data_IF_365215697058
#
_entry.id   IF_365215697058
#
_cell.length_a   1.000
_cell.length_b   1.000
_cell.length_c   1.000
_cell.angle_alpha   90.00
_cell.angle_beta   90.00
_cell.angle_gamma   90.00
#
_symmetry.space_group_name_H-M   'P 1'
#
loop_
_entity.id
_entity.type
_entity.pdbx_description
1 polymer ?
#
# COMPACT_ATOMS: atom_id res chain seq x y z
N UNK A 1 43.96 51.51 -68.78
CA UNK A 1 42.84 50.79 -67.74
C UNK A 1 42.01 49.65 -68.27
N UNK A 2 42.19 48.38 -68.17
CA UNK A 2 41.36 47.22 -69.05
C UNK A 2 40.89 46.46 -67.98
N UNK A 3 39.91 46.15 -67.13
CA UNK A 3 39.40 45.52 -66.24
C UNK A 3 39.28 44.55 -66.53
N UNK A 4 39.80 43.12 -66.53
CA UNK A 4 39.63 41.66 -66.41
C UNK A 4 38.46 41.12 -65.52
N UNK A 5 37.52 41.11 -65.99
CA UNK A 5 36.33 40.49 -65.07
C UNK A 5 36.39 38.95 -65.23
N UNK A 6 36.95 38.16 -63.92
CA UNK A 6 36.94 37.02 -64.13
C UNK A 6 35.64 36.53 -64.17
N UNK A 7 34.98 35.88 -65.21
CA UNK A 7 34.33 35.19 -65.53
C UNK A 7 34.00 33.48 -64.83
N UNK A 8 33.58 33.50 -63.50
CA UNK A 8 33.25 32.24 -62.88
C UNK A 8 32.78 31.68 -63.66
N UNK A 9 33.68 30.07 -64.46
CA UNK A 9 32.70 29.28 -64.92
C UNK A 9 32.02 28.67 -64.03
N UNK A 10 30.61 28.43 -64.55
CA UNK A 10 29.92 27.52 -63.66
C UNK A 10 29.96 26.26 -63.93
N UNK A 11 30.39 25.54 -63.35
CA UNK A 11 30.44 24.07 -63.99
C UNK A 11 28.90 23.39 -63.67
N UNK A 12 28.28 23.41 -64.49
CA UNK A 12 27.39 22.06 -64.07
C UNK A 12 27.41 20.97 -64.12
N UNK A 13 26.88 20.21 -62.72
CA UNK A 13 26.82 18.92 -62.48
C UNK A 13 26.41 18.09 -63.58
N UNK A 14 27.41 17.06 -63.67
CA UNK A 14 27.56 16.16 -64.56
C UNK A 14 25.81 15.00 -64.16
N UNK A 15 25.47 14.10 -64.99
CA UNK A 15 24.44 13.31 -64.57
C UNK A 15 24.98 12.13 -63.89
N UNK A 16 26.52 11.57 -63.98
CA UNK A 16 27.00 10.78 -62.91
C UNK A 16 27.41 11.31 -61.64
N UNK A 17 27.53 12.62 -61.41
CA UNK A 17 27.56 13.09 -60.31
C UNK A 17 26.63 12.98 -60.06
N UNK A 18 25.51 13.58 -60.00
CA UNK A 18 23.77 13.52 -59.68
C UNK A 18 23.71 11.87 -59.41
N UNK A 19 23.75 11.39 -59.91
CA UNK A 19 23.62 9.41 -59.28
C UNK A 19 24.55 8.83 -58.45
N UNK A 20 25.23 9.41 -58.71
CA UNK A 20 26.68 8.34 -57.45
C UNK A 20 26.21 9.18 -56.03
N UNK A 21 25.59 10.58 -56.11
CA UNK A 21 25.32 11.53 -54.92
C UNK A 21 23.86 10.65 -54.39
N UNK A 22 23.07 10.46 -55.21
CA UNK A 22 21.52 9.93 -54.99
C UNK A 22 22.20 8.36 -53.94
N UNK A 23 22.80 7.12 -54.72
CA UNK A 23 23.02 6.50 -54.17
C UNK A 23 23.95 6.93 -52.72
N UNK A 24 24.68 7.27 -52.63
CA UNK A 24 25.64 7.75 -51.35
C UNK A 24 24.10 7.90 -50.26
N UNK A 25 23.17 9.34 -50.69
CA UNK A 25 21.85 9.46 -49.91
C UNK A 25 21.46 8.57 -49.14
N UNK A 26 21.00 7.54 -50.11
CA UNK A 26 20.27 6.14 -50.12
C UNK A 26 21.16 5.68 -49.15
N UNK A 27 21.91 4.70 -49.26
CA UNK A 27 23.07 3.95 -48.76
C UNK A 27 23.25 4.72 -47.27
N UNK A 28 23.42 6.04 -46.66
CA UNK A 28 23.59 7.09 -45.60
C UNK A 28 22.03 6.73 -45.32
N UNK A 29 20.92 7.18 -45.62
CA UNK A 29 19.49 7.42 -45.00
C UNK A 29 19.38 5.88 -44.41
N UNK A 30 19.02 4.55 -45.24
CA UNK A 30 19.23 3.28 -45.13
C UNK A 30 20.18 3.23 -43.93
N UNK A 31 21.59 3.46 -43.78
CA UNK A 31 22.27 2.99 -42.46
C UNK A 31 21.16 3.68 -41.53
N UNK A 32 20.88 4.88 -41.20
CA UNK A 32 20.32 5.88 -40.43
C UNK A 32 18.89 5.15 -39.56
N UNK A 33 18.35 4.82 -40.43
CA UNK A 33 17.05 4.20 -40.24
C UNK A 33 17.18 2.96 -39.86
N UNK A 34 18.40 2.26 -39.46
CA UNK A 34 18.64 0.87 -39.46
C UNK A 34 19.18 1.03 -38.02
N UNK A 35 19.67 2.23 -37.88
CA UNK A 35 20.14 2.74 -36.22
C UNK A 35 18.89 3.12 -35.61
N UNK A 36 18.38 4.25 -35.83
CA UNK A 36 17.40 4.57 -35.56
C UNK A 36 16.33 3.60 -34.99
N UNK A 37 16.13 2.48 -35.91
CA UNK A 37 14.97 1.36 -35.73
C UNK A 37 15.59 0.97 -34.72
N UNK A 38 16.76 0.40 -34.34
CA UNK A 38 17.46 -0.54 -33.49
C UNK A 38 17.66 0.68 -32.07
N UNK A 39 17.33 1.38 -32.17
CA UNK A 39 18.06 2.59 -30.88
C UNK A 39 16.16 2.63 -29.90
N UNK A 40 15.37 2.94 -30.78
CA UNK A 40 13.83 2.80 -30.86
C UNK A 40 13.70 1.42 -29.88
N UNK A 41 13.83 0.34 -30.42
CA UNK A 41 13.67 -0.89 -29.93
C UNK A 41 14.37 -1.12 -28.44
N UNK A 42 15.49 -0.68 -28.68
CA UNK A 42 16.73 -0.85 -27.16
C UNK A 42 15.82 -0.17 -25.95
N UNK A 43 15.80 1.23 -26.65
CA UNK A 43 14.64 2.23 -25.80
C UNK A 43 13.73 1.86 -24.81
N UNK A 44 12.71 0.80 -26.06
CA UNK A 44 11.15 0.64 -25.66
C UNK A 44 11.80 -0.59 -24.47
N UNK A 45 12.13 -1.51 -24.99
CA UNK A 45 12.80 -2.71 -24.24
C UNK A 45 13.32 -2.29 -23.08
N UNK A 46 13.96 -1.44 -22.32
CA UNK A 46 14.59 -0.66 -21.15
C UNK A 46 13.70 -0.08 -20.65
N UNK A 47 12.37 0.55 -21.22
CA UNK A 47 11.31 1.05 -20.39
C UNK A 47 10.77 0.18 -19.64
N UNK A 48 10.19 -1.04 -20.55
CA UNK A 48 9.78 -2.26 -20.28
C UNK A 48 10.05 -3.03 -18.98
N UNK A 49 11.91 -2.97 -18.88
CA UNK A 49 12.45 -3.27 -17.72
C UNK A 49 12.24 -2.45 -16.47
N UNK A 50 12.22 -1.50 -16.79
CA UNK A 50 12.39 -0.16 -15.76
C UNK A 50 10.95 -0.59 -15.05
N UNK A 51 9.31 -0.26 -15.70
CA UNK A 51 8.43 -0.41 -15.32
C UNK A 51 7.88 -1.63 -14.62
N UNK A 52 8.54 -2.63 -15.15
CA UNK A 52 7.78 -4.29 -14.32
C UNK A 52 8.74 -4.53 -13.15
N UNK A 53 10.12 -3.93 -12.79
CA UNK A 53 10.98 -3.31 -11.85
C UNK A 53 10.18 -2.72 -10.93
N UNK A 54 9.46 -0.84 -11.32
CA UNK A 54 8.68 -0.24 -10.49
C UNK A 54 7.61 -0.93 -9.87
N UNK A 55 7.32 -1.63 -10.25
CA UNK A 55 5.76 -2.43 -10.47
C UNK A 55 6.01 -3.19 -9.08
N UNK A 56 7.04 -4.12 -9.35
CA UNK A 56 7.27 -5.18 -8.33
C UNK A 56 7.97 -4.70 -7.09
N UNK A 57 8.75 -3.30 -6.95
CA UNK A 57 8.79 -2.33 -5.80
C UNK A 57 8.35 -2.22 -5.18
N UNK A 58 7.09 -1.64 -5.94
CA UNK A 58 5.14 -1.07 -5.36
C UNK A 58 4.68 -2.32 -4.44
N UNK A 59 5.15 -3.04 -4.74
CA UNK A 59 4.27 -4.23 -4.39
C UNK A 59 4.84 -4.73 -3.01
N UNK A 60 6.40 -4.71 -3.24
CA UNK A 60 7.00 -4.98 -2.31
C UNK A 60 7.62 -4.09 -1.06
N UNK A 61 7.52 -3.12 -1.07
CA UNK A 61 7.17 -1.99 -0.03
C UNK A 61 6.02 -1.57 0.87
N UNK A 62 5.08 -1.60 0.45
CA UNK A 62 4.00 -1.23 0.65
C UNK A 62 3.14 -2.54 2.10
N UNK A 63 3.50 -3.54 1.39
CA UNK A 63 3.18 -4.62 2.23
C UNK A 63 4.25 -4.88 3.06
N UNK A 64 5.73 -4.91 3.70
CA UNK A 64 6.44 -5.10 4.91
C UNK A 64 5.76 -3.92 5.73
N UNK A 65 5.62 -2.86 5.48
CA UNK A 65 5.29 -1.66 6.49
C UNK A 65 4.00 -2.03 6.95
N UNK A 66 3.19 -2.65 6.75
CA UNK A 66 1.71 -2.92 7.09
C UNK A 66 2.33 -4.32 7.98
N UNK A 67 2.89 -5.78 7.20
CA UNK A 67 3.34 -6.53 7.99
C UNK A 67 4.07 -6.17 9.13
N UNK A 68 5.27 -5.35 9.72
CA UNK A 68 5.53 -5.02 10.80
C UNK A 68 4.90 -4.97 11.67
N UNK A 69 3.38 -4.20 11.37
CA UNK A 69 2.80 -3.85 12.63
C UNK A 69 2.06 -4.77 13.19
N UNK A 70 2.01 -6.07 12.36
CA UNK A 70 1.28 -7.22 13.14
C UNK A 70 1.68 -7.30 14.51
N UNK A 71 0.74 -8.30 15.33
CA UNK A 71 0.99 -8.67 16.62
C UNK A 71 0.67 -10.63 16.23
N UNK A 72 0.84 -11.51 15.91
CA UNK A 72 0.79 -12.91 16.60
C UNK A 72 -0.21 -12.80 17.55
N UNK A 73 0.30 -12.73 18.45
CA UNK A 73 -0.41 -12.82 20.17
C UNK A 73 -1.69 -11.89 19.79
N UNK A 74 -1.65 -10.73 19.21
CA UNK A 74 -3.17 -10.03 19.32
C UNK A 74 -4.30 -10.67 18.58
N UNK A 75 -3.46 -11.52 17.86
CA UNK A 75 -4.55 -12.60 16.71
C UNK A 75 -4.71 -11.82 15.47
N UNK A 76 -3.78 -10.84 15.10
CA UNK A 76 -3.91 -9.87 13.92
C UNK A 76 -4.17 -10.93 12.44
N UNK A 77 -3.77 -11.90 12.50
CA UNK A 77 -3.81 -12.70 11.25
C UNK A 77 -5.17 -13.66 11.01
N UNK A 78 -5.88 -13.26 10.39
CA UNK A 78 -6.95 -13.52 9.56
C UNK A 78 -7.01 -14.52 8.56
N UNK A 79 -6.66 -14.45 7.58
CA UNK A 79 -6.51 -15.30 6.65
C UNK A 79 -5.33 -15.72 6.36
N UNK A 80 -4.44 -16.67 5.75
CA UNK A 80 -3.41 -16.87 5.41
C UNK A 80 -3.01 -18.56 4.45
N UNK A 81 -2.64 -17.78 3.04
CA UNK A 81 -2.65 -18.94 2.07
C UNK A 81 -1.37 -18.70 1.21
N UNK A 82 -1.46 -19.53 0.07
CA UNK A 82 -0.24 -18.77 -0.79
C UNK A 82 -0.39 -17.81 -1.80
N UNK A 83 -0.95 -17.12 -1.66
CA UNK A 83 -1.65 -16.10 -2.80
C UNK A 83 -2.12 -15.26 -2.14
N UNK A 84 -2.48 -15.26 -0.99
CA UNK A 84 -3.17 -14.18 0.03
C UNK A 84 -3.14 -14.24 1.61
N UNK A 85 -3.36 -12.81 1.65
CA UNK A 85 -3.20 -12.68 3.53
C UNK A 85 -4.05 -11.58 3.89
N UNK A 86 -5.28 -12.12 4.75
CA UNK A 86 -5.89 -11.14 5.78
C UNK A 86 -5.40 -10.65 7.27
N UNK A 87 -5.03 -9.52 7.61
CA UNK A 87 -4.97 -9.11 8.73
C UNK A 87 -5.38 -7.65 9.01
N UNK A 88 -5.20 -7.84 10.45
CA UNK A 88 -5.24 -6.17 10.75
C UNK A 88 -4.57 -5.23 10.78
N UNK A 89 -4.94 -4.21 10.36
CA UNK A 89 -3.84 -3.09 9.87
C UNK A 89 -4.29 -1.84 10.89
N UNK A 90 -3.36 -1.17 11.34
CA UNK A 90 -3.80 0.29 11.96
C UNK A 90 -3.72 1.04 10.84
N UNK A 91 -5.17 1.75 10.68
CA UNK A 91 -5.60 2.85 10.18
C UNK A 91 -5.67 4.05 10.67
N UNK A 92 -5.70 4.40 11.99
CA UNK A 92 -6.10 5.52 12.62
C UNK A 92 -5.50 5.52 14.08
N UNK A 93 -5.11 6.88 14.94
CA UNK A 93 -4.99 6.90 16.16
C UNK A 93 -5.69 7.83 16.62
N UNK A 94 -5.85 8.17 17.79
CA UNK A 94 -6.86 8.84 18.22
C UNK A 94 -6.47 8.50 20.14
N UNK A 95 -6.50 9.58 21.03
CA UNK A 95 -6.78 9.99 22.34
C UNK A 95 -8.26 9.97 22.68
N UNK A 96 -8.15 9.42 23.83
CA UNK A 96 -9.31 9.26 24.63
C UNK A 96 -10.32 10.37 25.03
N UNK A 97 -11.11 11.12 24.97
CA UNK A 97 -11.28 12.22 25.19
C UNK A 97 -12.45 11.67 26.56
N UNK A 98 -13.59 10.97 26.51
CA UNK A 98 -14.21 10.67 27.54
C UNK A 98 -14.62 9.10 26.98
N UNK A 99 -14.18 8.57 28.46
CA UNK A 99 -14.21 6.81 28.77
C UNK A 99 -15.85 6.85 29.76
N UNK A 100 -16.33 5.44 29.00
CA UNK A 100 -17.97 5.48 30.14
C UNK A 100 -17.73 3.45 30.15
N UNK A 101 -17.13 3.28 31.31
CA UNK A 101 -17.21 2.02 31.12
C UNK A 101 -18.56 1.36 31.49
N UNK A 102 -19.24 1.70 31.75
CA UNK A 102 -20.51 1.65 32.51
C UNK A 102 -21.65 1.55 31.22
N UNK A 103 -21.71 2.72 30.20
CA UNK A 103 -22.17 2.88 29.13
C UNK A 103 -21.17 2.05 27.81
N UNK A 104 -20.48 1.63 28.06
CA UNK A 104 -19.58 0.57 26.94
C UNK A 104 -19.18 1.95 25.80
N UNK A 105 -18.57 3.04 26.06
CA UNK A 105 -18.07 4.20 24.91
C UNK A 105 -17.12 4.80 25.52
N UNK A 106 -16.27 5.52 24.35
CA UNK A 106 -15.60 6.21 24.48
C UNK A 106 -15.68 7.48 23.45
N UNK A 107 -15.23 8.56 23.68
CA UNK A 107 -15.40 9.57 22.74
C UNK A 107 -13.78 9.71 22.52
N UNK A 108 -13.46 10.37 21.06
CA UNK A 108 -12.22 10.86 20.56
C UNK A 108 -11.52 12.64 20.80
N UNK A 109 -10.51 13.16 20.74
CA UNK A 109 -10.77 14.41 20.13
C UNK A 109 -10.59 14.30 19.19
N UNK A 110 -11.13 15.44 18.09
CA UNK A 110 -11.06 16.43 16.79
C UNK A 110 -10.03 15.86 16.28
N UNK A 111 -10.79 15.85 14.71
CA UNK A 111 -9.19 15.87 13.78
C UNK A 111 -8.20 17.06 14.43
N UNK A 112 -8.58 18.33 13.91
CA UNK A 112 -7.59 19.30 14.11
C UNK A 112 -7.65 20.18 15.63
N UNK A 113 -7.02 20.98 15.85
CA UNK A 113 -7.12 21.63 17.19
C UNK A 113 -6.48 22.88 16.86
N UNK A 114 -6.69 24.07 17.38
CA UNK A 114 -6.33 25.06 17.07
C UNK A 114 -5.31 25.49 17.35
N UNK A 115 -4.59 24.78 18.50
CA UNK A 115 -3.52 24.31 19.41
C UNK A 115 -2.73 24.15 18.14
N UNK A 116 -2.62 23.47 17.42
CA UNK A 116 -2.19 22.80 16.27
C UNK A 116 -1.58 21.35 16.53
N UNK A 117 -1.71 20.57 17.55
CA UNK A 117 -1.63 19.51 18.12
C UNK A 117 -2.44 18.41 17.99
N UNK A 118 -1.75 17.77 17.19
CA UNK A 118 -1.80 16.24 16.10
C UNK A 118 -2.31 14.92 17.52
N UNK A 119 -3.84 15.20 17.76
CA UNK A 119 -3.96 13.74 18.71
C UNK A 119 -4.85 12.47 18.02
N UNK A 120 -5.63 13.04 17.03
CA UNK A 120 -6.32 12.03 16.40
C UNK A 120 -5.38 12.39 14.56
N UNK A 121 -5.46 10.98 13.82
CA UNK A 121 -5.17 11.07 12.59
C UNK A 121 -5.38 9.51 11.99
N UNK A 122 -6.43 9.82 11.40
CA UNK A 122 -6.77 8.66 10.34
C UNK A 122 -7.39 9.65 8.66
N UNK A 123 -7.02 8.66 7.69
CA UNK A 123 -7.55 9.23 6.70
C UNK A 123 -9.69 8.79 6.17
N UNK A 124 -9.27 7.56 6.71
CA UNK A 124 -11.04 7.36 6.87
C UNK A 124 -11.44 6.94 8.18
N UNK A 125 -12.70 7.87 9.01
CA UNK A 125 -13.24 7.67 9.85
C UNK A 125 -13.56 5.88 10.25
N UNK A 126 -13.19 5.59 11.88
CA UNK A 126 -13.52 4.78 11.93
C UNK A 126 -14.75 4.14 11.26
N UNK A 127 -15.80 3.09 11.42
CA UNK A 127 -16.96 2.58 10.92
C UNK A 127 -17.40 1.23 11.43
N UNK A 128 -18.45 0.75 11.68
CA UNK A 128 -19.31 -0.54 12.64
C UNK A 128 -18.34 -1.69 11.72
N UNK A 129 -18.12 -2.36 13.68
CA UNK A 129 -17.24 -3.62 13.26
C UNK A 129 -15.88 -3.32 12.89
N UNK A 130 -15.51 -2.35 13.09
CA UNK A 130 -13.67 -2.04 12.78
C UNK A 130 -13.04 -2.54 14.78
N UNK A 131 -12.05 -3.09 14.87
CA UNK A 131 -11.26 -2.93 15.38
C UNK A 131 -11.05 -2.30 16.38
N UNK A 132 -10.69 -1.59 17.54
CA UNK A 132 -9.62 -0.41 18.30
C UNK A 132 -9.32 -1.65 19.26
N UNK A 133 -8.11 -0.77 19.66
CA UNK A 133 -7.01 -0.69 20.99
C UNK A 133 -7.23 0.34 22.14
N UNK A 134 -8.04 0.17 23.29
CA UNK A 134 -7.75 1.44 24.29
C UNK A 134 -6.40 0.96 24.93
N UNK A 135 -5.62 1.81 25.80
CA UNK A 135 -4.26 2.04 26.87
C UNK A 135 -5.30 2.01 28.02
N UNK A 136 -4.83 1.17 28.65
CA UNK A 136 -5.47 0.79 30.43
C UNK A 136 -4.24 0.89 30.90
N UNK A 137 -4.45 1.76 32.27
CA UNK A 137 -3.18 1.92 33.07
C UNK A 137 -2.98 0.95 33.73
N UNK A 138 -4.61 0.26 34.08
CA UNK A 138 -4.79 -0.49 35.03
C UNK A 138 -5.13 -0.25 36.57
N UNK A 139 -5.33 -0.80 37.62
CA UNK A 139 -5.56 -0.16 38.64
C UNK A 139 -4.27 0.31 39.86
N UNK A 140 -3.00 -0.14 39.61
CA UNK A 140 -2.24 -0.20 40.45
C UNK A 140 -1.09 1.33 39.72
N UNK A 141 -0.24 1.50 40.88
CA UNK A 141 0.51 2.48 40.53
C UNK A 141 1.84 1.57 40.10
N UNK A 142 1.56 1.45 38.94
CA UNK A 142 3.29 1.19 38.26
C UNK A 142 2.69 0.12 36.61
N UNK A 143 3.65 -0.07 35.85
CA UNK A 143 3.19 -0.66 34.77
C UNK A 143 3.46 -1.69 34.28
N UNK A 144 3.07 -2.40 35.74
CA UNK A 144 2.82 -4.46 35.44
C UNK A 144 1.13 -4.49 35.18
N UNK A 145 0.25 -3.85 35.34
CA UNK A 145 -0.75 -4.04 34.95
C UNK A 145 -1.51 -3.34 33.50
N UNK A 146 -0.74 -2.48 32.92
CA UNK A 146 -0.60 -1.28 31.95
C UNK A 146 -1.11 -2.61 30.80
N UNK A 147 -2.02 -2.43 30.13
CA UNK A 147 -1.84 -3.30 28.80
C UNK A 147 -2.99 -2.08 27.80
N UNK A 148 -2.65 -2.85 26.50
CA UNK A 148 -3.77 -2.78 25.44
C UNK A 148 -5.15 -3.55 25.24
N UNK A 149 -6.41 -3.12 25.61
CA UNK A 149 -7.11 -3.47 25.68
C UNK A 149 -8.36 -3.34 24.38
N UNK A 150 -8.41 -4.90 23.37
CA UNK A 150 -9.13 -5.06 22.21
C UNK A 150 -10.30 -4.99 22.68
N UNK A 151 -11.24 -4.59 21.85
CA UNK A 151 -12.56 -3.87 21.45
C UNK A 151 -12.77 -4.13 19.99
N UNK A 152 -14.26 -4.59 19.76
CA UNK A 152 -14.79 -4.23 18.62
C UNK A 152 -16.28 -3.33 18.75
N UNK A 153 -15.50 -2.06 17.80
CA UNK A 153 -17.19 -1.38 17.20
C UNK A 153 -18.02 -1.89 17.19
N UNK A 154 -19.45 -1.41 18.07
CA UNK A 154 -20.74 -1.68 18.05
C UNK A 154 -21.27 -1.10 17.84
N UNK A 155 -21.34 0.62 17.47
CA UNK A 155 -21.78 1.37 17.17
C UNK A 155 -21.32 2.36 16.85
N UNK A 156 -21.09 3.20 15.81
CA UNK A 156 -20.68 4.55 16.12
C UNK A 156 -22.04 5.83 16.15
N UNK A 157 -21.93 5.63 17.61
CA UNK A 157 -23.10 6.68 18.02
C UNK A 157 -23.18 8.22 18.22
N UNK A 158 -23.19 8.84 16.71
CA UNK A 158 -23.38 9.97 16.51
C UNK A 158 -22.27 10.78 16.58
N UNK A 159 -21.91 11.89 15.53
CA UNK A 159 -20.62 12.82 15.15
C UNK A 159 -21.46 14.06 16.49
N UNK A 160 -21.05 14.27 17.36
CA UNK A 160 -20.65 15.24 18.79
C UNK A 160 -19.81 16.71 18.24
N UNK A 161 -20.73 17.59 18.20
CA UNK A 161 -20.17 18.94 18.18
C UNK A 161 -20.80 19.37 19.28
N UNK A 162 -19.99 20.46 19.20
CA UNK A 162 -19.95 21.50 20.61
C UNK A 162 -19.26 20.96 21.87
N UNK A 163 -19.40 21.79 22.85
CA UNK A 163 -19.10 21.40 24.63
C UNK A 163 -19.86 20.47 25.17
N UNK A 164 -19.78 19.18 24.60
CA UNK A 164 -20.50 17.90 25.74
C UNK A 164 -20.03 16.87 25.96
N UNK A 165 -19.71 15.97 27.14
CA UNK A 165 -19.40 14.93 28.00
C UNK A 165 -19.71 13.58 27.26
N UNK A 166 -20.85 13.49 25.92
CA UNK A 166 -20.73 12.66 25.18
C UNK A 166 -19.37 12.67 24.14
N UNK A 167 -19.59 13.81 23.63
CA UNK A 167 -18.22 14.10 22.67
C UNK A 167 -16.94 14.42 23.70
N UNK A 168 -16.22 15.70 23.38
CA UNK A 168 -14.92 15.86 24.11
C UNK A 168 -14.98 17.41 24.60
N UNK A 169 -15.44 17.33 25.88
CA UNK A 169 -16.05 18.53 26.32
C UNK A 169 -14.41 19.01 26.81
N UNK A 170 -14.61 20.85 26.65
CA UNK A 170 -13.61 21.62 27.25
C UNK A 170 -12.76 21.67 28.20
N UNK A 171 -13.95 21.07 29.16
CA UNK A 171 -12.96 20.81 30.64
C UNK A 171 -12.10 19.24 30.54
N UNK A 172 -12.25 18.90 29.50
CA UNK A 172 -11.14 17.48 29.07
C UNK A 172 -9.47 18.34 28.91
N UNK A 173 -9.25 19.36 29.23
CA UNK A 173 -8.52 20.09 28.66
C UNK A 173 -7.82 19.71 27.46
N UNK A 174 -8.15 19.16 26.69
CA UNK A 174 -7.57 18.73 25.31
C UNK A 174 -7.54 19.43 24.38
N UNK A 175 -9.14 19.74 24.52
CA UNK A 175 -9.62 20.86 23.20
C UNK A 175 -10.16 22.27 23.90
N UNK A 176 -10.59 22.89 23.23
CA UNK A 176 -11.25 24.58 23.66
C UNK A 176 -12.73 24.35 23.07
N UNK A 177 -13.62 25.43 23.14
CA UNK A 177 -14.70 25.38 22.69
C UNK A 177 -14.59 25.25 20.86
N UNK A 178 -14.10 26.29 20.10
CA UNK A 178 -13.60 26.50 18.74
C UNK A 178 -13.43 25.62 18.30
N UNK A 179 -12.48 24.39 19.15
CA UNK A 179 -12.24 22.92 18.02
C UNK A 179 -13.25 21.85 18.02
N UNK A 180 -15.06 22.25 18.66
CA UNK A 180 -15.96 21.53 18.01
C UNK A 180 -16.63 21.79 17.26
N UNK A 181 -16.36 21.66 16.29
CA UNK A 181 -17.05 22.42 14.94
C UNK A 181 -17.72 21.11 14.37
N UNK A 182 -18.98 21.10 12.91
CA UNK A 182 -19.58 20.26 12.09
C UNK A 182 -18.57 19.96 11.47
N UNK A 183 -17.16 20.49 10.77
CA UNK A 183 -16.57 19.51 9.86
C UNK A 183 -15.82 19.22 10.95
N UNK A 184 -15.41 19.45 12.20
CA UNK A 184 -14.46 18.78 13.23
C UNK A 184 -14.96 18.70 14.37
N UNK A 185 -15.85 17.43 14.14
CA UNK A 185 -16.75 16.70 15.48
C UNK A 185 -15.63 16.02 15.67
N UNK A 186 -16.25 15.87 17.39
CA UNK A 186 -15.39 14.82 18.17
C UNK A 186 -16.40 13.18 17.84
N UNK A 187 -16.22 12.10 17.81
CA UNK A 187 -16.82 10.82 17.27
C UNK A 187 -16.54 10.07 18.79
N UNK A 188 -18.19 9.84 19.04
CA UNK A 188 -18.58 9.04 20.45
C UNK A 188 -19.17 7.51 19.73
N UNK A 189 -18.24 6.50 20.22
CA UNK A 189 -18.08 5.75 19.96
C UNK A 189 -18.48 4.11 21.06
N UNK A 190 -19.56 3.83 20.45
CA UNK A 190 -19.70 2.27 21.45
C UNK A 190 -19.09 1.20 21.52
N UNK A 191 -18.40 0.29 21.70
CA UNK A 191 -17.74 -0.79 22.22
C UNK A 191 -18.00 -2.34 22.33
N UNK A 192 -17.60 -3.32 22.20
CA UNK A 192 -17.61 -4.30 22.91
C UNK A 192 -16.74 -5.44 22.68
N UNK A 193 -15.46 -5.48 24.43
CA UNK A 193 -15.68 -5.44 25.17
C UNK A 193 -15.91 -3.85 26.07
N UNK A 194 -16.65 -3.63 26.79
CA UNK A 194 -16.77 -2.26 27.52
C UNK A 194 -15.02 -1.96 27.99
N UNK A 195 -15.03 -0.35 28.16
CA UNK A 195 -14.00 -0.27 28.25
C UNK A 195 -13.70 -0.41 30.03
N UNK A 196 -12.91 -0.51 30.40
CA UNK A 196 -12.91 -1.00 31.89
C UNK A 196 -12.38 0.11 32.89
N UNK A 197 -13.11 0.22 33.88
CA UNK A 197 -12.51 1.96 35.03
C UNK A 197 -11.02 2.42 35.12
N UNK A 198 -10.58 1.89 34.76
CA UNK A 198 -9.28 2.17 34.87
C UNK A 198 -8.38 2.58 33.79
N UNK A 199 -9.50 2.46 32.31
CA UNK A 199 -8.82 3.52 31.16
C UNK A 199 -9.50 5.04 31.19
N UNK A 200 -8.46 5.52 31.60
CA UNK A 200 -8.76 6.94 31.84
C UNK A 200 -9.00 7.88 30.56
N UNK A 201 -9.80 9.24 30.95
CA UNK A 201 -9.26 10.20 29.69
C UNK A 201 -7.77 10.27 29.65
N UNK A 202 -7.33 10.55 28.37
CA UNK A 202 -6.35 10.96 27.93
C UNK A 202 -5.60 9.66 27.23
N UNK A 203 -6.70 8.28 27.55
CA UNK A 203 -5.74 7.07 26.99
C UNK A 203 -5.38 7.08 25.29
N UNK A 204 -4.88 6.29 25.26
CA UNK A 204 -3.86 5.72 23.57
C UNK A 204 -4.99 5.25 23.40
N UNK A 205 -5.58 5.58 21.51
CA UNK A 205 -6.40 4.62 21.10
C UNK A 205 -5.20 4.64 19.59
N UNK A 206 -5.88 2.70 19.45
CA UNK A 206 -5.68 2.57 18.04
C UNK A 206 -6.74 2.01 17.43
N UNK A 207 -6.81 2.31 15.98
CA UNK A 207 -8.11 2.08 15.28
C UNK A 207 -7.43 0.83 14.37
N UNK A 208 -8.04 -0.16 14.07
CA UNK A 208 -7.57 -1.26 12.97
C UNK A 208 -9.00 -1.88 12.44
N UNK A 209 -8.09 -1.94 10.96
CA UNK A 209 -9.32 -2.46 9.35
C UNK A 209 -8.14 -3.98 9.34
N UNK A 210 -9.49 -4.73 9.27
CA UNK A 210 -9.06 -6.27 8.38
C UNK A 210 -8.83 -5.58 6.65
N UNK A 211 -7.38 -6.04 6.31
CA UNK A 211 -6.78 -5.43 5.50
C UNK A 211 -6.92 -6.62 4.64
N UNK A 212 -6.63 -7.14 3.36
CA UNK A 212 -6.59 -8.44 2.34
C UNK A 212 -6.23 -7.84 1.02
N UNK A 213 -4.65 -8.75 1.16
CA UNK A 213 -3.69 -8.57 0.05
C UNK A 213 -3.96 -10.18 -1.00
N UNK A 214 -4.13 -9.95 -2.19
CA UNK A 214 -4.50 -10.96 -3.13
C UNK A 214 -4.07 -10.89 -4.14
N UNK A 215 -3.14 -12.15 -4.53
CA UNK A 215 -2.99 -12.06 -6.20
C UNK A 215 -4.27 -11.84 -6.78
N UNK A 216 -4.66 -11.02 -7.74
CA UNK A 216 -6.20 -11.02 -7.96
C UNK A 216 -5.87 -10.96 -10.03
N UNK A 217 -6.87 -11.87 -10.47
CA UNK A 217 -7.27 -11.33 -11.84
C UNK A 217 -7.79 -9.93 -12.17
N UNK A 218 -7.72 -9.05 -12.64
CA UNK A 218 -7.99 -8.25 -12.86
C UNK A 218 -9.46 -8.09 -14.40
N UNK A 219 -10.63 -8.21 -13.94
CA UNK A 219 -11.77 -8.03 -15.54
C UNK A 219 -11.69 -7.21 -16.86
N UNK A 220 -11.14 -6.44 -16.28
CA UNK A 220 -11.27 -5.13 -17.22
C UNK A 220 -9.85 -5.59 -18.36
N UNK A 221 -8.68 -6.00 -18.13
CA UNK A 221 -7.82 -6.29 -18.94
C UNK A 221 -7.00 -7.88 -19.31
N UNK A 222 -7.83 -8.70 -17.99
CA UNK A 222 -7.42 -10.14 -18.00
C UNK A 222 -5.81 -10.54 -17.14
N UNK A 223 -5.35 -9.62 -16.39
CA UNK A 223 -3.86 -9.76 -16.21
C UNK A 223 -4.18 -9.75 -14.41
N UNK A 224 -3.18 -9.72 -13.64
CA UNK A 224 -2.96 -10.43 -12.67
C UNK A 224 -2.57 -9.38 -11.86
N UNK A 225 -2.53 -9.25 -11.18
CA UNK A 225 -2.40 -7.73 -9.83
C UNK A 225 -2.27 -8.48 -8.62
N UNK A 226 -1.14 -7.85 -7.73
CA UNK A 226 -1.83 -7.71 -6.01
C UNK A 226 -2.67 -6.45 -5.88
N UNK A 227 -3.41 -6.88 -5.51
CA UNK A 227 -5.10 -6.28 -5.62
C UNK A 227 -5.09 -6.10 -3.54
N UNK A 228 -5.53 -5.14 -3.52
CA UNK A 228 -5.78 -4.56 -2.24
C UNK A 228 -7.52 -4.72 -1.61
N UNK A 229 -8.45 -4.29 -0.84
CA UNK A 229 -9.51 -4.34 -0.16
C UNK A 229 -9.42 -4.20 1.19
N UNK A 230 -10.30 -4.34 1.77
CA UNK A 230 -11.08 -4.26 3.50
C UNK A 230 -12.25 -5.48 3.47
N UNK A 231 -12.02 -6.51 4.18
CA UNK A 231 -12.76 -7.00 4.86
C UNK A 231 -13.31 -7.26 5.94
N UNK A 232 -14.03 -6.19 6.73
CA UNK A 232 -14.91 -6.02 7.71
C UNK A 232 -15.92 -6.63 8.22
N UNK A 233 -15.70 -7.54 9.28
CA UNK A 233 -16.57 -8.67 9.32
C UNK A 233 -18.20 -7.68 10.24
N UNK A 234 -19.23 -8.83 9.70
CA UNK A 234 -20.67 -8.11 9.65
C UNK A 234 -21.44 -6.93 8.88
N UNK A 235 -19.98 -6.68 7.95
CA UNK A 235 -20.18 -5.22 6.37
C UNK A 235 -20.86 -6.39 5.79
N UNK A 236 -21.79 -5.52 4.94
CA UNK A 236 -22.29 -5.96 3.74
C UNK A 236 -21.87 -5.20 2.49
N UNK A 237 -21.42 -5.09 1.29
CA UNK A 237 -20.59 -6.68 1.78
C UNK A 237 -19.35 -6.66 2.62
N UNK A 238 -19.32 -7.71 2.73
CA UNK A 238 -17.66 -7.69 4.32
C UNK A 238 -16.76 -7.58 3.50
N UNK A 239 -16.29 -7.31 2.10
CA UNK A 239 -15.19 -7.06 1.38
C UNK A 239 -15.53 -5.97 0.72
N UNK A 240 -14.77 -5.14 0.01
CA UNK A 240 -14.96 -4.15 -1.01
C UNK A 240 -14.21 -4.50 -2.10
N UNK A 241 -14.76 -3.79 -3.25
CA UNK A 241 -14.26 -4.23 -4.11
C UNK A 241 -12.68 -4.23 -4.58
N UNK A 242 -11.98 -5.34 -4.69
CA UNK A 242 -10.47 -4.80 -5.22
C UNK A 242 -10.30 -4.10 -5.64
N UNK A 243 -8.69 -3.71 -5.32
CA UNK A 243 -8.52 -2.54 -6.45
C UNK A 243 -6.19 -2.97 -6.17
N UNK A 244 -6.61 -2.69 -7.55
CA UNK A 244 -5.07 -2.97 -8.32
C UNK A 244 -3.85 -2.32 -7.78
N UNK A 245 -3.32 -2.49 -7.05
CA UNK A 245 -2.04 -1.75 -6.30
C UNK A 245 -0.43 -1.95 -6.76
N UNK A 246 -0.47 -2.88 -7.65
CA UNK A 246 0.34 -3.58 -8.48
C UNK A 246 0.36 -4.37 -8.98
N UNK A 247 0.98 -4.29 -10.22
CA UNK A 247 1.23 -5.23 -11.24
C UNK A 247 1.83 -4.76 -13.03
N UNK A 248 1.79 -5.43 -13.71
CA UNK A 248 1.48 -6.89 -13.84
C UNK A 248 2.14 -7.56 -13.07
N UNK A 249 1.71 -8.79 -12.95
CA UNK A 249 2.07 -10.05 -12.09
C UNK A 249 2.09 -11.52 -13.08
N UNK A 250 2.78 -12.59 -12.52
CA UNK A 250 2.69 -13.58 -13.43
C UNK A 250 0.77 -14.29 -12.73
N UNK A 251 0.16 -15.09 -13.53
CA UNK A 251 -0.86 -15.76 -13.20
C UNK A 251 -0.39 -16.29 -11.89
N UNK A 252 -1.53 -16.72 -11.11
CA UNK A 252 -1.45 -17.59 -9.65
C UNK A 252 -1.38 -19.48 -10.58
N UNK A 253 -0.60 -19.68 -9.90
CA UNK A 253 -0.19 -21.25 -10.44
C UNK A 253 0.15 -21.93 -8.84
N UNK A 254 -0.48 -23.20 -8.66
CA UNK A 254 -0.62 -23.94 -7.49
C UNK A 254 0.41 -24.37 -6.66
N UNK A 255 0.58 -24.45 -5.38
CA UNK A 255 1.92 -24.48 -4.61
C UNK A 255 2.87 -26.23 -5.12
N UNK A 256 4.24 -25.70 -4.91
CA UNK A 256 5.12 -25.99 -5.82
C UNK A 256 5.39 -25.88 -7.20
N UNK A 257 4.49 -24.48 -8.04
CA UNK A 257 4.93 -24.03 -9.10
C UNK A 257 5.08 -22.72 -9.08
N UNK A 258 5.48 -22.00 -10.24
CA UNK A 258 5.69 -20.80 -10.13
C UNK A 258 5.07 -19.41 -9.95
N UNK A 259 3.97 -19.44 -8.92
CA UNK A 259 2.94 -18.19 -8.93
C UNK A 259 3.86 -17.29 -9.46
N UNK A 260 2.66 -15.72 -9.63
CA UNK A 260 2.97 -14.67 -9.41
C UNK A 260 3.21 -13.82 -8.24
N UNK A 261 2.58 -14.36 -7.27
CA UNK A 261 2.54 -13.65 -5.78
C UNK A 261 3.05 -15.08 -4.72
N UNK A 262 3.55 -15.11 -3.72
CA UNK A 262 3.51 -16.27 -3.10
C UNK A 262 3.95 -16.36 -1.37
N UNK A 263 2.97 -16.53 -0.77
CA UNK A 263 3.31 -16.38 0.33
C UNK A 263 3.49 -17.45 1.31
N UNK A 264 5.21 -17.68 1.88
CA UNK A 264 5.44 -18.95 2.90
C UNK A 264 5.99 -18.19 4.62
N UNK A 265 4.76 -19.19 5.29
CA UNK A 265 5.04 -18.65 6.71
C UNK A 265 6.11 -19.84 7.41
N UNK A 266 6.47 -18.80 8.06
CA UNK A 266 7.48 -19.78 8.97
C UNK A 266 7.55 -19.66 10.23
N UNK A 267 8.13 -20.35 11.60
CA UNK A 267 7.53 -20.56 12.61
C UNK A 267 8.86 -19.98 13.28
N UNK A 268 9.14 -19.43 14.71
CA UNK A 268 9.87 -19.56 15.35
C UNK A 268 11.70 -19.84 15.53
N UNK A 269 11.98 -21.25 14.55
CA UNK A 269 12.63 -22.22 14.41
C UNK A 269 13.31 -22.48 13.08
N UNK A 270 12.27 -21.19 12.42
CA UNK A 270 12.27 -21.77 10.90
C UNK A 270 11.87 -22.53 10.04
N UNK A 271 10.85 -23.62 10.28
CA UNK A 271 9.99 -24.40 9.94
C UNK A 271 9.06 -23.34 9.31
N UNK A 272 8.61 -23.88 8.14
CA UNK A 272 6.96 -23.99 7.26
C UNK A 272 5.98 -24.35 8.20
N UNK A 273 5.45 -23.22 8.52
CA UNK A 273 3.77 -23.73 9.72
C UNK A 273 2.36 -23.32 8.54
N UNK A 274 1.60 -23.88 8.75
CA UNK A 274 0.17 -23.44 8.54
C UNK A 274 -0.51 -22.88 9.84
N UNK A 275 0.23 -23.27 11.12
CA UNK A 275 -0.74 -22.40 12.39
C UNK A 275 -0.53 -20.86 12.13
N UNK A 276 -1.23 -20.29 12.08
CA UNK A 276 -1.51 -18.70 12.37
C UNK A 276 -0.44 -18.21 13.49
N UNK A 277 -1.23 -18.78 14.56
CA UNK A 277 -0.57 -18.65 15.83
C UNK A 277 1.13 -18.88 16.25
N UNK A 278 1.58 -19.68 15.16
CA UNK A 278 2.90 -20.12 15.43
C UNK A 278 3.76 -18.94 14.73
N UNK A 279 3.09 -18.39 13.19
CA UNK A 279 3.74 -17.40 12.79
C UNK A 279 4.87 -16.49 13.27
N UNK A 280 5.95 -16.43 12.08
CA UNK A 280 7.50 -15.45 13.36
C UNK A 280 7.77 -14.87 12.54
N UNK A 281 7.91 -15.09 10.90
CA UNK A 281 8.25 -15.17 10.28
C UNK A 281 7.44 -14.97 8.79
N UNK A 282 6.89 -13.93 7.76
CA UNK A 282 6.53 -14.23 6.43
C UNK A 282 7.17 -13.53 5.41
N UNK A 283 7.59 -15.06 4.53
CA UNK A 283 7.96 -14.61 2.78
C UNK A 283 7.56 -14.52 1.96
N UNK A 284 7.23 -12.74 1.33
CA UNK A 284 6.35 -12.30 -0.01
C UNK A 284 7.01 -12.48 -1.06
N UNK A 285 7.12 -13.37 -1.81
CA UNK A 285 7.41 -13.52 -3.26
C UNK A 285 6.57 -13.06 -4.02
N UNK A 286 7.11 -11.54 -4.88
CA UNK A 286 6.60 -11.08 -6.31
C UNK A 286 7.33 -11.14 -7.38
N UNK A 287 6.43 -11.93 -8.74
CA UNK A 287 7.02 -12.27 -9.94
C UNK A 287 6.32 -11.78 -10.91
N UNK A 288 6.63 -10.71 -11.41
CA UNK A 288 6.21 -9.40 -13.07
C UNK A 288 6.65 -9.84 -13.90
N UNK A 289 6.06 -10.18 -14.87
CA UNK A 289 6.20 -10.16 -16.52
C UNK A 289 5.51 -9.10 -17.04
N UNK A 290 6.80 -8.63 -17.94
CA UNK A 290 6.61 -7.79 -19.00
C UNK A 290 5.30 -7.88 -19.66
N UNK A 291 4.80 -6.97 -20.37
CA UNK A 291 3.62 -7.06 -21.18
C UNK A 291 3.84 -7.66 -22.60
N UNK A 292 5.46 -7.09 -22.80
CA UNK A 292 5.79 -7.52 -24.50
C UNK A 292 7.37 -8.40 -24.39
N UNK A 293 7.19 -9.15 -25.22
CA UNK A 293 9.11 -9.66 -25.70
C UNK A 293 9.69 -8.38 -25.37
N UNK A 294 10.80 -8.37 -24.84
CA UNK A 294 12.19 -7.73 -25.25
C UNK A 294 12.74 -8.08 -25.95
N UNK A 295 13.88 -7.08 -26.57
CA UNK A 295 15.21 -7.93 -27.37
C UNK A 295 16.27 -6.52 -26.95
N UNK A 296 17.10 -6.85 -25.92
CA UNK A 296 17.94 -6.16 -25.63
C UNK A 296 19.80 -6.52 -26.34
N UNK A 297 19.66 -7.91 -27.09
CA UNK A 297 20.92 -8.37 -27.63
C UNK A 297 20.98 -9.10 -28.91
N UNK A 298 19.91 -8.52 -29.52
CA UNK A 298 19.56 -8.52 -31.01
C UNK A 298 19.16 -10.56 -30.98
N UNK A 299 18.83 -10.92 -29.61
CA UNK A 299 18.65 -12.64 -30.04
C UNK A 299 16.89 -12.23 -30.25
N UNK A 300 16.50 -13.46 -29.97
CA UNK A 300 14.89 -13.62 -30.28
C UNK A 300 14.43 -13.25 -29.03
N UNK A 301 13.30 -12.52 -29.13
CA UNK A 301 12.26 -11.85 -28.13
C UNK A 301 12.06 -12.91 -27.30
N UNK A 302 12.31 -12.45 -25.96
CA UNK A 302 12.12 -13.12 -24.63
C UNK A 302 10.97 -12.76 -23.81
N UNK A 303 10.22 -13.33 -23.19
CA UNK A 303 9.32 -12.08 -22.32
C UNK A 303 10.03 -12.02 -21.06
N UNK A 304 10.27 -10.69 -20.82
CA UNK A 304 10.44 -9.96 -18.98
C UNK A 304 9.77 -11.11 -18.23
N UNK A 305 10.75 -11.54 -17.37
CA UNK A 305 10.60 -12.17 -16.07
C UNK A 305 11.53 -11.37 -15.05
N UNK A 306 11.05 -10.96 -14.11
CA UNK A 306 11.74 -10.38 -12.87
C UNK A 306 11.22 -11.16 -11.74
N UNK A 307 11.46 -11.23 -10.49
CA UNK A 307 11.10 -11.48 -9.20
C UNK A 307 11.77 -10.69 -8.18
N UNK A 308 11.17 -10.50 -6.88
CA UNK A 308 11.75 -9.91 -5.79
C UNK A 308 11.05 -10.65 -4.42
N UNK A 309 12.17 -10.76 -3.72
CA UNK A 309 11.84 -11.17 -2.07
C UNK A 309 11.98 -10.39 -1.45
N UNK A 310 11.09 -10.42 -0.62
CA UNK A 310 10.85 -10.06 0.66
C UNK A 310 11.06 -10.78 1.95
N UNK A 311 11.83 -10.82 3.03
CA UNK A 311 11.28 -11.57 4.13
C UNK A 311 10.78 -10.40 5.54
N UNK A 312 9.32 -10.62 6.14
CA UNK A 312 9.46 -10.05 7.32
C UNK A 312 9.45 -10.56 8.61
N UNK A 313 10.16 -10.49 8.98
CA UNK A 313 9.74 -10.70 10.62
C UNK A 313 8.82 -9.77 11.47
N UNK A 314 8.00 -10.92 12.25
CA UNK A 314 7.17 -10.31 13.53
C UNK A 314 7.50 -9.91 14.41
N UNK A 315 7.26 -8.72 14.45
CA UNK A 315 7.93 -7.97 16.14
C UNK A 315 7.31 -8.15 17.22
N UNK A 316 6.16 -8.62 17.50
CA UNK A 316 4.87 -8.44 18.13
C UNK A 316 4.80 -10.25 18.29
N UNK A 317 5.40 -10.75 19.00
CA UNK A 317 5.76 -12.42 18.94
C UNK A 317 5.32 -13.12 19.90
N UNK A 318 4.90 -12.45 21.43
CA UNK A 318 4.61 -12.62 22.74
C UNK A 318 3.33 -11.88 23.34
#
# INVERSE_FOLDING_TARGET
>A
MLTATVRRRRAGFTLVEILVVLVLMGIFSAAMVTLLLRQQRFYNSTTQVILTRQQIRQATFMLPADLRGMSRAGGDLAVMTDSSIEFRSVFGTSVACMVNAAGAWFSTVPVQLAKGSAMTNWKIPPALNDSVALYDDGASIGGQDDGWRFARITAIPSLVTGDNVTGCPSSSKLVQVSDLTASNPSYHIAISPAPTATTLQGASIRFFRHVHYSLYKWATDGKWYLAYYDCVPFRAPVCTTPQPIAGPLRPYAAPGTTSGLEFTYYDSTGAVTAVKAQVARISVVARGQGETTINLTGAAPIPLRDSLRIEVALRNRN
#
